data_IF_782700298367
#
_entry.id   IF_782700298367
#
_cell.length_a   1.000
_cell.length_b   1.000
_cell.length_c   1.000
_cell.angle_alpha   90.00
_cell.angle_beta   90.00
_cell.angle_gamma   90.00
#
_symmetry.space_group_name_H-M   'P 1'
#
loop_
_entity.id
_entity.type
_entity.pdbx_description
1 polymer ?
#
# COMPACT_ATOMS: atom_id res chain seq x y z
N UNK A 1 -0.50 4.07 30.29
CA UNK A 1 -2.21 3.76 30.79
C UNK A 1 -3.01 4.32 29.97
N UNK A 2 -3.86 2.99 29.81
CA UNK A 2 -4.29 3.07 28.29
C UNK A 2 -5.88 3.70 28.69
N UNK A 3 -6.39 4.78 27.83
CA UNK A 3 -8.00 5.01 27.65
C UNK A 3 -7.62 6.14 26.34
N UNK A 4 -8.06 5.75 25.08
CA UNK A 4 -8.14 6.14 23.51
C UNK A 4 -9.21 5.06 23.07
N UNK A 5 -9.19 4.53 23.32
CA UNK A 5 -10.14 2.83 22.57
C UNK A 5 -11.17 2.98 22.72
N UNK A 6 -12.29 4.10 23.73
CA UNK A 6 -13.60 3.55 24.64
C UNK A 6 -14.97 4.94 23.85
N UNK A 7 -14.49 5.49 23.01
CA UNK A 7 -15.55 6.41 22.60
C UNK A 7 -15.56 5.96 21.40
N UNK A 8 -15.29 5.46 20.25
CA UNK A 8 -16.17 4.96 18.90
C UNK A 8 -16.97 3.43 19.97
N UNK A 9 -16.57 2.51 20.25
CA UNK A 9 -17.51 1.96 20.74
C UNK A 9 -19.01 2.17 21.60
N UNK A 10 -18.78 3.20 21.85
CA UNK A 10 -20.02 3.63 23.11
C UNK A 10 -20.89 4.32 21.72
N UNK A 11 -20.57 4.93 20.71
CA UNK A 11 -21.08 5.12 19.72
C UNK A 11 -21.93 4.18 18.93
N UNK A 12 -21.09 2.90 18.75
CA UNK A 12 -21.56 1.72 17.90
C UNK A 12 -22.47 1.23 18.36
N UNK A 13 -22.47 1.45 20.03
CA UNK A 13 -23.74 0.34 20.53
C UNK A 13 -25.13 1.64 20.21
N UNK A 14 -24.76 2.49 20.25
CA UNK A 14 -25.93 3.30 20.08
C UNK A 14 -26.21 3.34 18.57
N UNK A 15 -25.70 3.36 17.93
CA UNK A 15 -26.20 3.14 16.50
C UNK A 15 -26.71 2.21 15.66
N UNK A 16 -26.22 1.23 16.44
CA UNK A 16 -26.47 -0.41 16.24
C UNK A 16 -28.11 -0.34 17.19
N UNK A 17 -28.01 -0.07 18.07
CA UNK A 17 -29.64 0.28 18.77
C UNK A 17 -30.22 1.14 18.27
N UNK A 18 -29.90 1.84 17.57
CA UNK A 18 -31.15 2.60 16.86
C UNK A 18 -31.25 2.53 15.53
N UNK A 19 -30.27 1.45 14.91
CA UNK A 19 -30.76 0.60 13.24
C UNK A 19 -31.67 -0.28 13.57
N UNK A 20 -31.49 -1.17 15.07
CA UNK A 20 -31.70 -2.36 15.03
C UNK A 20 -33.35 -2.09 15.59
N UNK A 21 -33.32 -1.05 15.99
CA UNK A 21 -34.90 -0.24 16.48
C UNK A 21 -35.73 -0.13 15.03
N UNK A 22 -34.83 0.55 14.00
CA UNK A 22 -35.87 0.77 12.72
C UNK A 22 -36.32 -0.34 12.26
N UNK A 23 -35.12 -1.12 11.84
CA UNK A 23 -35.53 -2.78 11.99
C UNK A 23 -36.35 -3.39 12.25
N UNK A 24 -36.55 -3.54 13.56
CA UNK A 24 -37.71 -3.94 14.35
C UNK A 24 -39.05 -2.93 13.81
N UNK A 25 -38.63 -2.39 14.11
CA UNK A 25 -40.23 -1.08 13.82
C UNK A 25 -40.96 -1.57 12.30
N UNK A 26 -40.18 -1.81 11.29
CA UNK A 26 -40.38 -2.14 9.98
C UNK A 26 -40.80 -3.63 9.81
N UNK A 27 -40.40 -3.95 10.34
CA UNK A 27 -40.57 -5.57 10.63
C UNK A 27 -42.20 -5.93 11.38
N UNK A 28 -42.22 -5.42 12.85
CA UNK A 28 -43.49 -5.08 12.79
C UNK A 28 -44.59 -4.49 12.81
N UNK A 29 -44.38 -3.62 11.66
CA UNK A 29 -44.98 -2.71 10.88
C UNK A 29 -45.60 -3.40 9.44
N UNK A 30 -44.39 -4.51 9.35
CA UNK A 30 -45.13 -5.79 8.17
C UNK A 30 -45.54 -6.74 8.96
N UNK A 31 -45.83 -7.13 10.05
CA UNK A 31 -45.90 -7.94 10.69
C UNK A 31 -47.76 -7.69 11.28
N UNK A 32 -47.70 -6.54 12.33
CA UNK A 32 -49.34 -5.79 12.21
C UNK A 32 -49.77 -5.46 10.91
N UNK A 33 -49.48 -5.15 9.72
CA UNK A 33 -50.36 -4.81 8.81
C UNK A 33 -50.98 -6.18 7.86
N UNK A 34 -49.95 -7.17 8.15
CA UNK A 34 -50.10 -8.34 7.11
C UNK A 34 -51.18 -9.45 8.29
N UNK A 35 -50.82 -9.07 9.76
CA UNK A 35 -52.15 -9.85 10.49
C UNK A 35 -53.35 -9.42 11.37
N UNK A 36 -53.84 -7.82 10.72
CA UNK A 36 -54.90 -6.81 10.96
C UNK A 36 -55.96 -7.09 9.75
N UNK A 37 -55.48 -8.02 8.53
CA UNK A 37 -56.76 -7.59 7.27
C UNK A 37 -57.58 -8.60 7.92
N UNK A 38 -57.57 -9.46 8.78
CA UNK A 38 -58.37 -9.83 8.63
C UNK A 38 -59.47 -9.82 10.51
N UNK A 39 -60.10 -8.67 10.52
CA UNK A 39 -60.69 -8.35 11.72
C UNK A 39 -61.57 -9.27 12.49
N UNK A 40 -61.68 -10.22 11.86
CA UNK A 40 -62.22 -11.76 12.42
C UNK A 40 -61.61 -12.31 13.70
N UNK A 41 -60.02 -12.41 13.02
CA UNK A 41 -59.10 -12.96 13.88
C UNK A 41 -58.61 -12.57 15.31
N UNK A 42 -59.46 -11.36 15.48
CA UNK A 42 -58.98 -9.89 16.65
C UNK A 42 -59.54 -10.00 17.72
N UNK A 43 -60.75 -10.40 17.53
CA UNK A 43 -62.64 -10.68 18.35
C UNK A 43 -62.06 -11.85 19.57
N UNK A 44 -61.17 -13.27 18.80
CA UNK A 44 -60.53 -14.22 19.35
C UNK A 44 -59.80 -14.29 20.48
N UNK A 45 -58.97 -13.16 20.34
CA UNK A 45 -57.53 -13.18 20.75
C UNK A 45 -57.87 -12.87 22.69
N UNK A 46 -57.25 -13.66 23.51
CA UNK A 46 -57.14 -13.63 25.02
C UNK A 46 -56.91 -12.11 25.26
N UNK A 47 -57.50 -11.67 26.36
CA UNK A 47 -57.61 -10.54 26.90
C UNK A 47 -56.12 -9.92 26.87
N UNK A 48 -55.10 -10.54 27.68
CA UNK A 48 -53.75 -10.75 27.68
C UNK A 48 -52.65 -10.55 26.93
N UNK A 49 -53.26 -11.11 25.38
CA UNK A 49 -52.51 -11.04 24.24
C UNK A 49 -53.50 -9.59 23.62
N UNK A 50 -54.44 -9.22 23.90
CA UNK A 50 -55.05 -7.72 23.65
C UNK A 50 -53.98 -6.87 24.48
N UNK A 51 -53.81 -7.01 25.76
CA UNK A 51 -53.26 -5.56 26.54
C UNK A 51 -51.52 -5.72 26.13
N UNK A 52 -50.94 -6.80 25.62
CA UNK A 52 -49.48 -6.91 25.17
C UNK A 52 -49.57 -6.11 23.84
N UNK A 53 -50.59 -6.34 23.10
CA UNK A 53 -50.72 -5.79 21.50
C UNK A 53 -50.73 -3.97 21.97
N UNK A 54 -51.38 -3.27 22.73
CA UNK A 54 -52.05 -1.83 23.32
C UNK A 54 -50.49 -1.45 24.09
N UNK A 55 -49.98 -2.36 24.61
CA UNK A 55 -48.38 -1.80 24.89
C UNK A 55 -47.30 -1.48 23.85
N UNK A 56 -47.45 -2.97 23.17
CA UNK A 56 -46.52 -2.23 22.20
C UNK A 56 -46.67 -1.57 21.38
N UNK A 57 -48.25 -1.21 20.83
CA UNK A 57 -48.43 0.05 19.94
C UNK A 57 -48.18 1.15 20.64
N UNK A 58 -48.14 1.53 22.07
CA UNK A 58 -47.44 2.75 22.69
C UNK A 58 -46.46 3.01 22.93
N UNK A 59 -45.75 1.73 22.68
CA UNK A 59 -43.95 2.09 22.69
C UNK A 59 -43.80 2.44 21.30
N UNK A 60 -44.28 2.05 20.13
CA UNK A 60 -43.83 2.43 18.66
C UNK A 60 -44.21 3.89 18.73
N UNK A 61 -45.37 4.66 19.38
CA UNK A 61 -45.84 5.86 18.85
C UNK A 61 -44.88 6.71 19.71
N UNK A 62 -44.23 5.95 20.73
CA UNK A 62 -43.40 7.17 21.48
C UNK A 62 -41.78 7.68 20.72
N UNK A 63 -41.88 6.26 20.31
CA UNK A 63 -40.51 6.04 19.77
C UNK A 63 -40.21 6.95 17.87
N UNK A 64 -41.49 6.58 17.69
CA UNK A 64 -42.18 7.70 16.15
C UNK A 64 -41.77 9.45 16.92
N UNK A 65 -42.32 9.72 17.74
CA UNK A 65 -42.22 11.37 18.71
C UNK A 65 -40.54 11.47 18.71
N UNK A 66 -40.19 11.01 19.25
CA UNK A 66 -38.91 11.24 19.46
C UNK A 66 -37.96 11.28 18.46
N UNK A 67 -38.12 10.18 17.49
CA UNK A 67 -37.10 10.07 16.24
C UNK A 67 -37.36 11.16 15.02
N UNK A 68 -38.74 11.43 15.13
CA UNK A 68 -39.52 13.19 14.15
C UNK A 68 -38.82 14.21 15.10
N UNK A 69 -38.55 14.53 16.34
CA UNK A 69 -38.15 15.45 17.33
C UNK A 69 -36.42 15.88 16.73
N UNK A 70 -36.11 14.80 16.90
CA UNK A 70 -34.50 14.29 16.32
C UNK A 70 -34.33 14.41 14.62
N UNK A 71 -35.19 14.50 14.12
CA UNK A 71 -35.20 14.93 12.40
C UNK A 71 -35.27 16.35 12.28
N UNK A 72 -36.03 17.03 13.33
CA UNK A 72 -36.04 17.98 13.21
C UNK A 72 -34.99 19.02 13.23
N UNK A 73 -33.93 18.89 14.38
CA UNK A 73 -33.34 19.83 14.71
C UNK A 73 -32.15 19.85 13.76
N UNK A 74 -31.67 21.10 13.11
CA UNK A 74 -31.03 21.44 11.79
C UNK A 74 -29.38 21.04 12.39
N UNK A 75 -28.44 20.25 11.51
CA UNK A 75 -27.34 19.58 11.66
C UNK A 75 -26.77 21.74 12.43
N UNK A 76 -25.64 21.30 13.75
CA UNK A 76 -24.86 21.88 14.16
C UNK A 76 -24.09 21.66 13.34
N UNK A 77 -23.57 22.54 12.59
CA UNK A 77 -21.88 22.75 11.80
C UNK A 77 -21.04 22.41 12.90
N UNK A 78 -20.77 20.87 13.05
CA UNK A 78 -18.94 20.78 12.88
C UNK A 78 -18.38 20.57 11.89
N UNK A 79 -17.51 21.46 12.19
CA UNK A 79 -16.35 21.44 11.23
C UNK A 79 -15.43 20.45 10.64
N UNK A 80 -16.20 19.61 9.89
CA UNK A 80 -15.67 17.92 9.82
C UNK A 80 -14.33 18.88 9.14
N UNK A 81 -13.28 17.92 9.29
CA UNK A 81 -11.90 18.70 8.81
C UNK A 81 -11.78 17.88 7.56
N UNK A 82 -11.58 18.27 6.52
CA UNK A 82 -11.74 17.79 5.15
C UNK A 82 -10.43 16.68 5.19
N UNK A 83 -10.18 16.46 5.68
CA UNK A 83 -8.79 15.19 6.03
C UNK A 83 -8.96 14.37 7.42
N UNK A 84 -9.40 12.95 6.76
CA UNK A 84 -9.40 12.08 8.18
C UNK A 84 -8.51 11.70 8.72
N UNK A 85 -8.14 12.11 10.45
CA UNK A 85 -6.84 11.72 11.29
C UNK A 85 -6.29 10.81 10.92
N UNK A 86 -4.82 11.28 10.05
CA UNK A 86 -3.83 10.18 10.05
C UNK A 86 -3.54 9.14 11.45
N UNK A 87 -4.20 8.34 11.31
CA UNK A 87 -3.55 7.12 12.18
C UNK A 87 -2.74 7.64 13.05
N UNK A 88 -2.86 7.50 14.34
CA UNK A 88 -1.44 7.96 15.53
C UNK A 88 -0.44 7.11 15.30
N UNK A 89 -0.19 6.60 14.47
CA UNK A 89 0.62 5.07 14.20
C UNK A 89 1.51 6.01 13.06
N UNK A 90 0.96 7.13 12.05
CA UNK A 90 1.67 7.04 10.82
C UNK A 90 2.65 8.20 11.07
N UNK A 91 2.74 9.11 12.50
CA UNK A 91 3.60 9.92 12.84
C UNK A 91 5.11 9.53 12.67
N UNK A 92 5.41 8.22 12.39
CA UNK A 92 6.62 7.78 12.57
C UNK A 92 7.18 7.71 11.56
N UNK A 93 6.57 7.89 10.06
CA UNK A 93 7.58 7.62 8.90
C UNK A 93 6.93 9.20 8.14
N UNK A 94 7.47 9.19 7.36
CA UNK A 94 7.69 11.06 6.35
C UNK A 94 7.65 10.16 4.91
N UNK A 95 6.89 11.14 3.88
CA UNK A 95 6.19 10.42 2.89
C UNK A 95 7.85 9.78 2.03
N UNK A 96 9.20 10.19 2.28
CA UNK A 96 10.20 9.71 1.91
C UNK A 96 10.29 8.18 2.33
N UNK A 97 10.49 7.90 3.30
CA UNK A 97 10.26 6.39 3.97
C UNK A 97 9.26 5.33 3.41
N UNK A 98 7.93 6.03 3.08
CA UNK A 98 7.00 4.92 2.45
C UNK A 98 7.10 5.15 0.49
N UNK A 99 7.78 6.25 0.13
CA UNK A 99 8.42 5.78 -1.28
C UNK A 99 9.31 4.87 -1.17
N UNK A 100 10.49 4.72 -0.42
CA UNK A 100 11.54 3.67 -0.38
C UNK A 100 10.62 2.72 -0.39
N UNK A 101 9.74 2.23 0.59
CA UNK A 101 9.16 0.83 0.95
C UNK A 101 8.02 0.35 -0.07
N UNK A 102 7.48 1.81 -1.43
CA UNK A 102 7.19 1.50 -2.54
C UNK A 102 8.01 1.09 -3.88
N UNK A 103 9.36 1.06 -3.78
CA UNK A 103 10.38 0.21 -4.32
C UNK A 103 10.31 -0.39 -3.62
N UNK A 104 10.59 -1.13 -2.62
CA UNK A 104 10.72 -2.19 -2.15
C UNK A 104 10.08 -3.19 -2.61
N UNK A 105 8.85 -2.72 -2.55
CA UNK A 105 7.39 -3.74 -2.47
C UNK A 105 7.82 -4.08 -4.19
N UNK A 106 8.04 -3.04 -5.49
CA UNK A 106 7.99 -3.07 -6.82
C UNK A 106 9.31 -4.12 -7.35
N UNK A 107 10.26 -4.46 -6.76
CA UNK A 107 11.49 -4.82 -6.80
C UNK A 107 11.24 -6.21 -6.37
N UNK A 108 10.22 -6.52 -5.22
CA UNK A 108 10.53 -7.94 -5.10
C UNK A 108 9.09 -8.31 -5.37
N UNK A 109 8.24 -7.83 -6.61
CA UNK A 109 7.04 -8.31 -6.83
C UNK A 109 7.54 -9.41 -7.69
N UNK A 110 6.87 -10.50 -7.57
CA UNK A 110 6.87 -12.00 -8.21
C UNK A 110 7.30 -11.48 -9.77
N UNK A 111 8.68 -12.76 -10.17
CA UNK A 111 8.70 -12.60 -11.62
C UNK A 111 7.55 -13.30 -12.12
N UNK A 112 6.77 -14.51 -11.90
CA UNK A 112 5.33 -14.53 -12.97
C UNK A 112 4.71 -13.34 -13.03
N UNK A 113 4.60 -12.12 -12.85
CA UNK A 113 3.83 -11.17 -13.16
C UNK A 113 5.00 -10.49 -14.67
N UNK A 114 6.28 -10.77 -14.69
CA UNK A 114 7.35 -10.33 -15.84
C UNK A 114 6.99 -10.02 -17.02
N UNK A 115 5.80 -10.84 -17.25
CA UNK A 115 5.59 -10.95 -19.06
C UNK A 115 4.62 -9.58 -18.91
N UNK A 116 3.75 -10.09 -17.76
CA UNK A 116 2.92 -8.61 -17.77
C UNK A 116 2.94 -7.19 -17.82
N UNK A 117 4.32 -7.26 -16.76
CA UNK A 117 5.09 -5.88 -16.59
C UNK A 117 5.46 -5.62 -17.99
N UNK A 118 6.62 -6.07 -18.40
CA UNK A 118 7.45 -5.77 -19.67
C UNK A 118 6.10 -5.10 -20.91
N UNK A 119 5.29 -5.78 -20.89
CA UNK A 119 3.68 -5.27 -22.06
C UNK A 119 3.10 -4.28 -21.25
N UNK A 120 3.21 -4.35 -20.17
CA UNK A 120 2.77 -2.91 -19.35
C UNK A 120 3.63 -1.26 -20.03
N UNK A 121 4.86 -2.03 -19.94
CA UNK A 121 6.11 -0.85 -20.01
C UNK A 121 6.34 -0.29 -21.73
N UNK A 122 6.00 -1.76 -22.36
CA UNK A 122 6.06 -1.17 -23.99
C UNK A 122 4.99 -0.72 -24.34
N UNK A 123 3.87 -0.93 -23.69
CA UNK A 123 2.62 -0.27 -24.28
C UNK A 123 2.20 1.84 -23.60
N UNK A 124 2.90 1.52 -22.23
CA UNK A 124 3.06 2.65 -22.07
C UNK A 124 4.40 4.05 -23.04
N UNK A 125 5.25 2.82 -23.33
CA UNK A 125 6.41 4.02 -24.41
C UNK A 125 6.01 4.01 -25.86
N UNK A 126 5.19 3.41 -26.27
CA UNK A 126 4.46 3.48 -27.49
C UNK A 126 3.28 4.35 -27.63
N UNK A 127 2.60 4.25 -26.38
CA UNK A 127 1.40 5.53 -25.74
C UNK A 127 2.48 6.70 -26.14
N UNK A 128 3.05 7.28 -25.60
CA UNK A 128 3.96 8.57 -25.07
C UNK A 128 4.19 8.90 -26.59
N UNK A 129 5.47 7.49 -26.91
CA UNK A 129 6.24 8.02 -28.25
C UNK A 129 6.25 6.85 -29.45
N UNK A 130 5.35 6.83 -29.44
CA UNK A 130 5.05 5.53 -31.04
C UNK A 130 4.84 6.16 -32.20
N UNK A 131 4.76 7.95 -31.92
CA UNK A 131 4.44 8.88 -32.96
C UNK A 131 6.42 9.10 -33.82
N UNK A 132 7.19 8.92 -33.11
CA UNK A 132 8.78 8.60 -33.26
C UNK A 132 9.10 7.68 -33.82
N UNK A 133 9.47 7.82 -34.85
CA UNK A 133 9.83 6.51 -36.01
C UNK A 133 11.64 6.19 -35.45
N UNK A 134 12.08 7.06 -34.60
CA UNK A 134 13.31 6.42 -34.18
C UNK A 134 12.95 5.61 -32.72
N UNK A 135 12.10 6.49 -31.95
CA UNK A 135 11.69 5.82 -30.63
C UNK A 135 10.92 3.97 -31.11
N UNK A 136 10.27 4.63 -32.27
CA UNK A 136 9.37 3.13 -32.49
C UNK A 136 10.51 1.57 -32.81
N UNK A 137 11.83 2.10 -33.36
CA UNK A 137 12.43 0.87 -33.79
C UNK A 137 13.26 0.60 -32.43
N UNK A 138 13.61 1.73 -31.09
CA UNK A 138 14.27 1.28 -30.26
C UNK A 138 13.01 0.29 -29.55
N UNK A 139 11.96 0.35 -29.33
CA UNK A 139 10.95 0.00 -28.70
C UNK A 139 10.86 -1.41 -29.11
N UNK A 140 10.57 -1.81 -30.37
CA UNK A 140 10.74 -3.25 -31.19
C UNK A 140 11.93 -3.99 -30.73
N UNK A 141 13.15 -3.58 -30.94
CA UNK A 141 14.00 -3.97 -30.23
C UNK A 141 14.10 -3.97 -29.03
N UNK A 142 13.90 -3.31 -27.79
CA UNK A 142 13.55 -3.35 -26.69
C UNK A 142 12.97 -5.40 -26.59
N UNK A 143 11.94 -5.02 -27.11
CA UNK A 143 10.77 -6.41 -26.86
C UNK A 143 10.95 -7.65 -27.33
N UNK A 144 12.47 -7.43 -28.40
CA UNK A 144 13.00 -8.24 -28.88
C UNK A 144 13.92 -8.91 -28.33
N UNK A 145 14.67 -8.10 -27.74
CA UNK A 145 16.12 -8.20 -27.54
C UNK A 145 16.80 -8.03 -25.83
N UNK A 146 15.66 -7.81 -25.29
CA UNK A 146 16.23 -7.16 -23.78
C UNK A 146 16.15 -8.26 -23.08
N UNK A 147 17.38 -8.48 -22.41
CA UNK A 147 18.04 -9.55 -21.21
C UNK A 147 17.79 -8.60 -20.01
N UNK A 148 17.49 -9.56 -18.53
CA UNK A 148 18.08 -8.76 -17.47
C UNK A 148 19.67 -8.17 -17.36
N UNK A 149 20.17 -9.05 -17.59
CA UNK A 149 21.71 -8.37 -17.56
C UNK A 149 22.45 -7.01 -18.21
N UNK A 150 21.37 -6.17 -19.02
CA UNK A 150 21.42 -5.33 -19.85
C UNK A 150 20.33 -4.06 -19.92
N UNK A 151 19.42 -4.60 -18.62
CA UNK A 151 18.44 -3.39 -17.86
C UNK A 151 18.64 -2.13 -17.92
N UNK A 152 20.51 -1.97 -16.72
CA UNK A 152 20.88 -0.36 -17.07
C UNK A 152 21.15 0.30 -18.73
N UNK A 153 21.98 -1.33 -18.86
CA UNK A 153 22.00 -0.41 -20.48
C UNK A 153 20.94 0.19 -21.24
N UNK A 154 19.85 -0.37 -20.85
CA UNK A 154 18.45 0.17 -21.56
C UNK A 154 18.26 1.42 -21.25
N UNK A 155 18.33 1.78 -19.88
CA UNK A 155 17.94 2.69 -18.96
C UNK A 155 19.15 3.63 -19.57
N UNK A 156 20.31 4.01 -19.34
CA UNK A 156 21.36 4.71 -20.12
C UNK A 156 21.45 5.10 -21.14
N UNK A 157 20.55 4.14 -22.52
CA UNK A 157 21.20 4.59 -23.74
C UNK A 157 20.46 6.02 -24.27
N UNK A 158 20.66 5.80 -25.49
CA UNK A 158 19.99 7.52 -25.96
C UNK A 158 18.32 6.92 -26.57
N UNK A 159 17.42 6.95 -25.73
CA UNK A 159 16.15 7.14 -25.57
C UNK A 159 15.29 7.26 -24.45
N UNK A 160 14.00 7.81 -25.04
CA UNK A 160 13.06 8.17 -24.11
C UNK A 160 12.73 7.51 -22.69
N UNK A 161 13.03 6.07 -22.31
CA UNK A 161 12.81 5.57 -21.03
C UNK A 161 13.29 6.07 -20.32
N UNK A 162 14.15 5.90 -20.29
CA UNK A 162 14.75 7.49 -18.67
C UNK A 162 14.03 8.09 -18.33
N UNK A 163 13.30 9.18 -19.43
CA UNK A 163 12.55 10.46 -19.40
C UNK A 163 11.19 9.91 -19.15
N UNK A 164 10.64 8.67 -19.15
CA UNK A 164 9.32 8.21 -18.90
C UNK A 164 9.44 7.72 -17.95
N UNK A 165 10.51 7.10 -17.05
CA UNK A 165 10.97 6.57 -15.80
C UNK A 165 11.02 8.21 -14.65
N UNK A 166 11.88 8.65 -14.80
CA UNK A 166 12.11 9.84 -14.41
C UNK A 166 10.72 10.74 -13.82
N UNK A 167 9.98 10.98 -14.88
CA UNK A 167 9.56 11.65 -14.53
C UNK A 167 7.56 11.17 -14.11
N UNK A 168 7.61 9.66 -14.22
CA UNK A 168 6.41 9.10 -13.24
C UNK A 168 7.07 9.01 -11.58
N UNK A 169 8.31 8.72 -11.79
CA UNK A 169 8.61 8.55 -10.51
C UNK A 169 8.72 10.44 -9.69
N UNK A 170 8.98 11.26 -10.64
CA UNK A 170 9.23 12.77 -9.91
C UNK A 170 7.62 13.36 -9.65
N UNK A 171 6.87 12.74 -10.42
CA UNK A 171 5.58 13.37 -10.35
C UNK A 171 4.70 12.49 -9.20
N UNK A 172 5.14 11.37 -9.07
CA UNK A 172 4.80 10.35 -8.45
C UNK A 172 3.46 9.76 -8.71
N UNK A 173 3.65 9.45 -10.13
CA UNK A 173 2.34 9.15 -10.63
C UNK A 173 2.67 7.79 -10.60
N UNK A 174 1.65 6.64 -9.63
CA UNK A 174 1.60 5.53 -9.14
C UNK A 174 1.32 4.53 -10.35
N UNK A 175 0.61 5.07 -11.48
CA UNK A 175 0.03 3.97 -12.21
C UNK A 175 1.28 4.42 -13.59
N UNK A 176 1.91 4.66 -13.81
CA UNK A 176 3.23 4.76 -14.95
C UNK A 176 4.60 4.31 -13.79
N UNK A 177 4.11 4.57 -12.92
CA UNK A 177 5.45 3.16 -11.97
C UNK A 177 5.11 2.09 -11.47
N UNK A 178 4.13 1.93 -11.90
CA UNK A 178 3.74 0.41 -12.06
C UNK A 178 3.88 0.02 -13.02
N UNK A 179 3.07 0.80 -14.13
CA UNK A 179 3.72 0.22 -15.74
C UNK A 179 5.09 0.02 -15.62
N UNK A 180 6.45 0.48 -15.30
CA UNK A 180 7.71 0.83 -15.35
C UNK A 180 8.02 -0.41 -14.47
N UNK A 181 7.24 -0.67 -13.42
CA UNK A 181 8.07 -2.00 -12.45
C UNK A 181 9.22 -2.35 -13.06
N UNK A 182 8.80 -3.16 -14.64
CA UNK A 182 10.12 -4.21 -15.08
C UNK A 182 11.02 -3.84 -15.43
N UNK A 183 11.26 -2.70 -15.67
CA UNK A 183 12.74 -2.16 -15.71
C UNK A 183 13.29 -1.53 -14.22
N UNK A 184 12.18 -0.86 -13.55
CA UNK A 184 13.39 -0.45 -11.97
C UNK A 184 13.51 -1.69 -11.72
N UNK A 185 12.77 -3.01 -11.33
CA UNK A 185 13.21 -4.45 -10.86
C UNK A 185 14.58 -5.08 -11.31
N UNK A 186 14.50 -4.50 -12.85
CA UNK A 186 16.11 -5.50 -13.65
C UNK A 186 17.14 -4.03 -13.68
N UNK A 187 16.90 -2.91 -13.24
CA UNK A 187 17.88 -2.18 -13.09
C UNK A 187 18.21 -2.46 -11.89
N UNK A 188 17.53 -2.58 -10.43
CA UNK A 188 17.73 -3.04 -9.19
C UNK A 188 18.70 -3.89 -9.52
N UNK A 189 17.77 -5.42 -9.86
CA UNK A 189 18.79 -6.25 -9.56
C UNK A 189 20.54 -6.41 -10.41
N UNK A 190 20.36 -5.67 -11.78
CA UNK A 190 21.83 -5.22 -12.29
C UNK A 190 22.80 -4.71 -11.34
N UNK A 191 22.08 -3.40 -10.92
CA UNK A 191 22.86 -2.89 -9.72
C UNK A 191 23.74 -3.19 -8.32
N UNK A 192 22.56 -4.50 -8.00
CA UNK A 192 23.04 -5.44 -7.27
C UNK A 192 24.22 -6.73 -6.62
N UNK A 193 24.42 -6.72 -8.58
CA UNK A 193 24.73 -7.58 -8.70
C UNK A 193 26.31 -7.50 -8.31
N UNK A 194 26.80 -8.22 -7.86
CA UNK A 194 28.42 -8.77 -7.18
C UNK A 194 29.91 -7.87 -7.80
N UNK A 195 29.50 -8.47 -9.32
CA UNK A 195 30.56 -7.40 -10.07
C UNK A 195 30.98 -6.50 -10.17
N UNK A 196 29.54 -5.56 -9.94
CA UNK A 196 30.07 -4.00 -9.80
C UNK A 196 31.10 -3.84 -8.18
N UNK A 197 31.22 -4.44 -7.09
CA UNK A 197 30.73 -3.78 -5.96
C UNK A 197 32.46 -4.91 -5.30
N UNK A 198 32.92 -5.81 -5.31
CA UNK A 198 33.92 -7.02 -4.62
C UNK A 198 35.28 -6.08 -4.88
N UNK A 199 35.37 -5.46 -5.96
CA UNK A 199 36.76 -4.88 -5.94
C UNK A 199 37.07 -3.15 -5.37
N UNK A 200 35.87 -2.47 -4.94
CA UNK A 200 35.26 -1.34 -4.66
C UNK A 200 35.70 -1.08 -2.75
N UNK A 201 35.29 -2.44 -2.15
CA UNK A 201 34.92 -2.53 -0.63
C UNK A 201 36.12 -2.65 -0.28
N UNK A 202 37.33 -2.98 -1.38
CA UNK A 202 38.78 -3.27 -1.20
C UNK A 202 39.35 -2.11 -1.09
N UNK A 203 38.92 -1.49 -1.76
CA UNK A 203 40.12 -0.19 -2.53
C UNK A 203 39.51 1.39 -1.87
N UNK A 204 38.05 1.30 -1.44
CA UNK A 204 37.55 2.38 -0.58
C UNK A 204 36.64 2.20 0.21
N UNK A 205 36.98 2.05 1.50
CA UNK A 205 35.83 1.96 2.76
C UNK A 205 34.92 2.75 1.96
N UNK A 206 35.55 4.59 2.14
CA UNK A 206 34.53 5.56 2.30
C UNK A 206 35.25 6.26 1.12
N UNK A 207 33.78 6.29 0.19
CA UNK A 207 33.92 7.01 -1.08
C UNK A 207 33.12 8.01 -0.94
N UNK A 208 33.51 9.32 -1.58
CA UNK A 208 32.79 10.21 -2.11
C UNK A 208 32.75 10.68 -3.40
N UNK A 209 31.06 11.10 -4.11
CA UNK A 209 30.94 11.51 -5.08
C UNK A 209 29.85 12.84 -5.17
N UNK A 210 30.32 13.58 -6.50
CA UNK A 210 29.43 14.56 -6.69
C UNK A 210 28.99 14.51 -7.59
N UNK A 211 27.62 15.51 -7.57
CA UNK A 211 26.39 16.57 -8.67
C UNK A 211 26.85 17.64 -8.48
N UNK A 212 26.91 18.53 -9.46
CA UNK A 212 26.21 19.98 -9.44
C UNK A 212 25.24 20.03 -10.35
N UNK A 213 24.42 20.79 -9.82
CA UNK A 213 23.24 21.33 -10.59
C UNK A 213 22.72 22.64 -10.15
N UNK A 214 22.40 23.45 -11.26
CA UNK A 214 21.59 24.86 -10.60
C UNK A 214 20.12 24.38 -10.63
N UNK A 215 19.76 24.88 -9.16
CA UNK A 215 18.15 24.44 -8.36
C UNK A 215 17.43 25.92 -8.32
N UNK A 216 16.50 25.97 -8.07
CA UNK A 216 15.41 26.69 -7.28
C UNK A 216 15.91 27.25 -6.08
N UNK A 217 15.51 28.69 -5.64
CA UNK A 217 16.30 28.75 -4.41
C UNK A 217 15.15 28.47 -3.26
N UNK A 218 14.15 28.69 -3.49
CA UNK A 218 13.01 27.79 -2.90
C UNK A 218 13.32 25.83 -2.34
N UNK A 219 13.69 25.58 -3.44
CA UNK A 219 14.21 24.01 -3.62
C UNK A 219 15.78 24.25 -2.53
N UNK A 220 16.45 24.69 -2.35
CA UNK A 220 17.32 25.18 -1.41
C UNK A 220 17.08 25.41 -0.09
N UNK A 221 15.79 26.04 -0.22
CA UNK A 221 15.32 26.57 1.63
C UNK A 221 15.09 25.16 2.58
N UNK A 222 14.09 24.87 1.53
CA UNK A 222 13.61 23.35 1.72
C UNK A 222 14.68 22.07 2.18
N UNK A 223 15.54 21.56 1.17
CA UNK A 223 17.20 21.38 1.95
C UNK A 223 17.47 21.57 2.54
N UNK A 224 17.72 23.24 3.56
CA UNK A 224 18.54 23.58 4.66
C UNK A 224 17.42 23.38 6.01
N UNK A 225 16.18 23.08 5.18
CA UNK A 225 14.60 23.03 6.53
C UNK A 225 15.48 21.35 6.50
N UNK A 226 15.23 20.73 5.76
CA UNK A 226 15.54 19.42 6.38
C UNK A 226 17.07 19.02 6.42
N UNK A 227 18.18 19.89 7.02
CA UNK A 227 19.40 19.10 7.19
C UNK A 227 19.33 18.10 9.05
N UNK A 228 19.95 17.18 8.79
CA UNK A 228 20.12 16.66 10.39
C UNK A 228 18.65 15.20 9.78
N UNK A 229 17.51 15.40 9.03
CA UNK A 229 16.62 14.62 8.52
C UNK A 229 17.37 13.85 7.25
N UNK A 230 16.76 12.50 7.59
CA UNK A 230 16.25 11.33 6.76
C UNK A 230 15.46 11.49 5.43
N UNK A 231 15.79 11.37 4.35
CA UNK A 231 14.86 11.85 2.78
C UNK A 231 15.41 10.43 2.00
N UNK A 232 14.51 10.42 1.14
CA UNK A 232 14.88 9.18 -0.10
C UNK A 232 15.24 10.04 -1.21
N UNK A 233 15.84 9.95 -2.19
CA UNK A 233 15.76 10.06 -3.35
C UNK A 233 14.61 9.57 -4.14
N UNK A 234 13.86 10.31 -4.38
CA UNK A 234 12.62 10.45 -5.38
C UNK A 234 12.92 9.83 -6.80
N UNK A 235 14.14 9.99 -7.43
CA UNK A 235 13.98 9.91 -8.62
C UNK A 235 15.55 8.80 -8.84
N UNK A 236 16.31 8.41 -9.81
CA UNK A 236 17.29 7.97 -10.15
C UNK A 236 18.49 9.17 -9.95
N UNK A 237 19.49 9.22 -9.41
CA UNK A 237 20.41 10.11 -9.55
C UNK A 237 21.71 9.26 -9.77
N UNK A 238 22.81 10.06 -10.44
CA UNK A 238 23.99 10.21 -11.43
C UNK A 238 24.64 11.03 -10.83
N UNK A 239 26.24 10.47 -10.63
CA UNK A 239 26.95 11.65 -10.34
C UNK A 239 28.48 10.73 -10.19
N UNK A 240 29.79 11.47 -10.15
CA UNK A 240 30.99 10.98 -10.70
C UNK A 240 32.15 11.24 -9.29
N UNK A 241 33.13 10.30 -9.14
CA UNK A 241 33.93 10.80 -7.83
C UNK A 241 34.72 11.96 -8.72
N UNK A 242 35.08 12.17 -9.70
CA UNK A 242 35.15 13.24 -10.71
C UNK A 242 34.93 14.95 -10.07
N UNK A 243 35.41 15.45 -9.01
CA UNK A 243 35.08 16.36 -8.39
C UNK A 243 34.61 18.06 -10.16
N UNK A 244 35.65 17.92 -10.34
CA UNK A 244 35.89 18.71 -11.60
C UNK A 244 34.69 18.22 -12.83
N UNK A 245 34.78 17.00 -12.92
CA UNK A 245 33.85 16.50 -13.99
C UNK A 245 32.38 17.61 -13.66
N UNK A 246 32.08 17.08 -12.51
CA UNK A 246 30.83 17.19 -11.60
C UNK A 246 30.65 18.52 -12.09
N UNK A 247 31.40 19.17 -12.12
CA UNK A 247 31.56 20.82 -11.84
C UNK A 247 31.27 21.61 -13.22
N UNK A 248 31.78 20.94 -14.30
CA UNK A 248 31.34 20.89 -15.82
C UNK A 248 29.87 21.52 -16.01
N UNK A 249 28.99 21.02 -15.50
CA UNK A 249 27.44 20.89 -15.58
C UNK A 249 27.16 21.95 -14.85
N UNK A 250 28.17 22.86 -14.63
CA UNK A 250 27.52 24.02 -13.87
C UNK A 250 27.63 25.34 -15.01
N UNK A 251 28.35 25.02 -15.95
CA UNK A 251 28.85 25.80 -17.40
C UNK A 251 28.30 26.69 -17.94
N UNK A 252 27.13 25.69 -18.38
CA UNK A 252 26.21 26.65 -18.97
C UNK A 252 25.26 26.96 -18.23
N UNK A 253 24.95 27.20 -16.79
CA UNK A 253 23.81 27.57 -16.37
C UNK A 253 24.22 28.70 -15.21
N UNK A 254 24.07 30.13 -15.80
CA UNK A 254 24.73 31.12 -14.67
C UNK A 254 23.23 31.04 -13.42
N UNK A 255 23.64 31.20 -12.37
CA UNK A 255 22.36 31.31 -11.37
C UNK A 255 21.93 33.12 -11.42
N UNK A 256 20.84 32.93 -11.40
CA UNK A 256 19.80 34.16 -11.17
C UNK A 256 19.26 34.11 -9.90
N UNK A 257 18.53 35.80 -10.23
CA UNK A 257 18.43 35.82 -8.39
C UNK A 257 17.48 34.35 -8.02
N UNK A 258 17.07 34.18 -8.47
CA UNK A 258 15.66 32.77 -8.46
C UNK A 258 16.06 31.34 -8.69
N UNK A 259 17.67 30.91 -8.47
CA UNK A 259 18.14 29.69 -9.12
C UNK A 259 19.92 30.45 -8.25
N UNK A 260 20.44 28.61 -7.64
CA UNK A 260 21.36 28.78 -6.83
C UNK A 260 21.90 27.51 -7.81
N UNK A 261 23.48 27.59 -7.66
CA UNK A 261 24.76 26.65 -8.10
C UNK A 261 24.66 26.18 -7.03
N UNK A 262 24.28 24.67 -6.95
CA UNK A 262 24.89 23.70 -5.83
C UNK A 262 25.20 22.32 -6.29
N UNK A 263 26.78 22.00 -5.52
CA UNK A 263 27.06 21.16 -5.74
C UNK A 263 26.99 20.10 -4.55
N UNK A 264 26.51 18.55 -5.00
CA UNK A 264 26.20 17.48 -3.28
C UNK A 264 27.59 17.10 -3.57
N UNK A 265 27.90 16.79 -2.40
CA UNK A 265 28.86 15.85 -2.11
C UNK A 265 28.21 14.53 -1.08
N UNK A 266 28.32 13.63 -1.75
CA UNK A 266 27.52 12.49 -1.38
C UNK A 266 28.51 11.55 -0.73
N UNK A 267 28.53 11.53 0.75
CA UNK A 267 29.44 10.45 1.60
C UNK A 267 28.87 8.99 1.17
N UNK A 268 30.01 8.26 1.32
CA UNK A 268 29.53 6.67 1.06
C UNK A 268 30.10 6.07 2.01
N UNK A 269 29.82 5.03 2.97
CA UNK A 269 30.35 3.60 3.54
C UNK A 269 29.77 2.67 2.43
N UNK A 270 31.02 2.23 1.82
CA UNK A 270 30.71 1.38 0.94
C UNK A 270 30.86 -0.24 1.28
N UNK A 271 31.08 0.05 3.00
CA UNK A 271 30.88 -1.53 3.77
C UNK A 271 29.31 -1.49 4.23
N UNK A 272 28.37 -0.58 3.97
CA UNK A 272 26.66 -0.73 4.32
C UNK A 272 26.54 -1.34 2.93
N UNK A 273 25.96 -2.91 3.65
CA UNK A 273 25.44 -4.01 2.39
C UNK A 273 23.93 -3.19 1.81
N UNK A 274 23.53 -3.51 0.69
CA UNK A 274 22.26 -3.75 0.08
C UNK A 274 22.02 -2.35 -0.47
N UNK A 275 23.10 -1.21 -0.39
CA UNK A 275 22.07 -0.17 -0.91
C UNK A 275 22.90 -0.24 -2.97
N UNK A 276 21.83 0.33 -3.23
CA UNK A 276 21.50 -0.12 -4.86
C UNK A 276 21.88 0.62 -5.63
N UNK A 277 23.43 1.03 -5.48
CA UNK A 277 23.89 1.70 -6.74
C UNK A 277 25.11 1.02 -6.91
N UNK A 278 25.88 1.98 -8.14
CA UNK A 278 27.18 1.10 -8.71
C UNK A 278 27.66 1.96 -10.44
N UNK A 279 29.00 2.14 -9.79
CA UNK A 279 29.62 2.48 -11.61
C UNK A 279 29.58 1.81 -12.53
N UNK A 280 28.84 2.76 -13.34
CA UNK A 280 28.03 1.85 -14.51
C UNK A 280 28.83 2.23 -16.29
N UNK A 281 30.23 3.14 -15.81
CA UNK A 281 31.02 3.94 -16.78
C UNK A 281 30.61 2.93 -18.03
N UNK A 282 31.58 1.71 -17.72
CA UNK A 282 31.70 0.54 -18.52
C UNK A 282 30.39 0.45 -19.90
N UNK A 283 29.88 0.55 -19.11
CA UNK A 283 27.79 0.31 -20.10
C UNK A 283 27.97 1.43 -21.06
N UNK A 284 28.69 3.05 -20.97
CA UNK A 284 28.37 3.89 -22.34
C UNK A 284 29.58 4.16 -23.29
N UNK A 285 29.37 4.66 -24.18
CA UNK A 285 30.13 4.73 -25.40
C UNK A 285 31.27 6.18 -24.99
N UNK A 286 30.79 6.84 -24.15
CA UNK A 286 31.80 7.69 -23.99
C UNK A 286 32.43 7.68 -22.68
N UNK A 287 33.41 8.63 -22.22
CA UNK A 287 34.78 8.17 -21.23
C UNK A 287 34.27 9.49 -20.18
N UNK A 288 32.63 9.04 -20.25
CA UNK A 288 32.74 10.19 -18.83
C UNK A 288 32.17 8.85 -17.55
N UNK A 289 32.79 9.46 -16.16
CA UNK A 289 32.23 8.50 -15.17
C UNK A 289 31.15 8.55 -14.79
N UNK A 290 30.58 7.40 -14.58
CA UNK A 290 28.57 7.76 -13.80
C UNK A 290 29.02 6.52 -13.05
N UNK A 291 28.29 6.90 -11.46
CA UNK A 291 27.52 5.98 -10.34
C UNK A 291 26.08 6.87 -10.46
N UNK A 292 25.42 5.82 -10.38
CA UNK A 292 24.09 5.69 -10.40
C UNK A 292 23.51 5.02 -9.48
N UNK A 293 22.41 5.79 -8.53
CA UNK A 293 21.74 5.17 -7.35
C UNK A 293 20.47 4.72 -7.96
N UNK A 294 19.84 4.07 -7.52
CA UNK A 294 18.37 4.01 -7.55
C UNK A 294 17.58 4.52 -6.63
N UNK A 295 16.50 5.03 -7.30
CA UNK A 295 15.54 5.52 -6.44
C UNK A 295 14.87 4.78 -4.92
N UNK A 296 14.47 5.47 -3.98
CA UNK A 296 13.82 4.95 -2.93
C UNK A 296 15.87 4.91 -1.98
N UNK A 297 16.88 5.17 -2.22
CA UNK A 297 18.29 5.41 -1.58
C UNK A 297 17.84 6.74 -0.37
N UNK A 298 17.98 5.97 0.52
CA UNK A 298 17.87 6.89 1.56
C UNK A 298 19.35 7.79 2.08
N UNK A 299 19.27 8.81 2.57
CA UNK A 299 20.24 10.19 2.53
C UNK A 299 19.82 10.88 4.33
N UNK A 300 21.02 11.23 4.55
CA UNK A 300 21.01 12.23 5.58
C UNK A 300 21.56 13.42 4.65
N UNK A 301 20.86 15.06 4.88
CA UNK A 301 21.75 15.76 4.60
C UNK A 301 22.40 16.68 6.23
N UNK A 302 23.63 16.41 5.88
CA UNK A 302 24.49 16.49 6.83
C UNK A 302 24.93 18.25 7.21
N UNK A 303 25.28 18.73 6.48
CA UNK A 303 25.33 20.56 6.30
C UNK A 303 25.57 20.96 5.22
N UNK A 304 25.36 22.83 5.10
CA UNK A 304 24.97 23.63 3.86
C UNK A 304 26.34 24.43 3.78
N UNK A 305 27.33 24.47 2.89
CA UNK A 305 28.32 25.18 3.06
C UNK A 305 28.62 26.34 1.78
N UNK A 306 29.05 27.29 2.49
CA UNK A 306 29.35 28.57 0.99
C UNK A 306 30.36 28.54 0.77
N UNK A 307 30.15 28.61 -0.65
CA UNK A 307 32.18 28.70 -1.05
C UNK A 307 31.59 29.51 -2.10
N UNK A 308 32.13 31.32 -1.37
CA UNK A 308 32.02 32.18 -2.15
C UNK A 308 32.63 32.66 -3.11
N UNK A 309 33.88 32.21 -3.08
CA UNK A 309 34.91 32.18 -4.72
C UNK A 309 34.44 31.53 -5.55
N UNK A 310 33.52 30.79 -5.49
CA UNK A 310 32.62 29.87 -6.60
C UNK A 310 31.46 30.42 -7.24
N UNK A 311 30.86 31.26 -6.00
CA UNK A 311 29.19 31.33 -5.85
C UNK A 311 28.53 29.90 -5.66
N UNK A 312 29.03 29.50 -5.14
CA UNK A 312 28.69 27.57 -5.30
C UNK A 312 27.98 27.36 -3.86
N UNK A 313 27.10 27.00 -3.45
CA UNK A 313 26.32 26.10 -2.38
C UNK A 313 26.96 24.66 -2.27
N UNK A 314 27.59 23.98 -1.07
CA UNK A 314 28.14 22.84 -1.01
C UNK A 314 27.69 22.20 -0.11
N UNK A 315 26.76 21.16 -0.58
CA UNK A 315 25.36 20.14 0.07
C UNK A 315 26.17 19.41 0.36
N UNK A 316 26.50 18.62 2.16
CA UNK A 316 27.14 17.46 2.10
C UNK A 316 25.97 16.78 2.50
N UNK A 317 25.95 15.46 2.30
CA UNK A 317 25.00 14.44 2.46
C UNK A 317 25.69 12.97 2.91
N UNK A 318 25.35 12.27 3.42
CA UNK A 318 25.74 10.86 3.78
C UNK A 318 24.46 9.92 3.47
N UNK A 319 24.88 8.61 3.04
CA UNK A 319 23.95 7.77 2.91
C UNK A 319 23.66 6.82 4.06
N UNK A 320 23.00 6.85 4.33
CA UNK A 320 22.06 5.30 5.51
C UNK A 320 22.00 4.49 4.70
N UNK A 321 22.38 3.50 5.83
CA UNK A 321 22.45 1.70 5.69
C UNK A 321 21.19 1.45 6.17
N UNK A 322 20.83 0.32 6.32
CA UNK A 322 19.80 -0.51 7.06
C UNK A 322 20.45 -0.31 8.96
N UNK A 323 21.40 -0.54 9.05
CA UNK A 323 21.94 -0.36 10.36
C UNK A 323 21.52 0.83 11.24
N UNK A 324 20.85 1.71 10.53
CA UNK A 324 20.45 3.39 10.93
C UNK A 324 19.03 3.01 11.66
N UNK A 325 19.47 3.12 13.11
CA UNK A 325 18.17 2.84 13.97
C UNK A 325 17.01 3.60 13.70
N UNK A 326 17.19 4.93 13.11
CA UNK A 326 15.93 5.45 12.68
C UNK A 326 15.06 5.18 11.57
N UNK A 327 15.68 3.91 10.78
CA UNK A 327 15.25 2.90 9.70
C UNK A 327 14.44 1.67 10.53
N UNK A 328 14.48 1.41 11.59
CA UNK A 328 14.04 0.34 12.38
C UNK A 328 12.89 -0.18 12.29
N UNK A 329 11.83 1.05 12.15
CA UNK A 329 10.57 0.73 11.82
C UNK A 329 10.46 -0.15 10.01
N UNK A 330 10.48 0.77 9.29
CA UNK A 330 11.02 0.04 8.00
C UNK A 330 11.77 -1.12 7.77
N UNK A 331 12.69 -1.48 8.69
CA UNK A 331 13.15 -3.08 8.79
C UNK A 331 12.38 -3.94 9.30
N UNK A 332 11.54 -3.49 10.17
CA UNK A 332 10.74 -4.24 11.21
C UNK A 332 9.17 -4.45 10.20
N UNK A 333 9.25 -3.39 9.30
CA UNK A 333 7.65 -3.74 8.53
C UNK A 333 8.13 -4.44 7.30
N UNK A 334 9.22 -4.52 6.88
CA UNK A 334 9.60 -5.32 5.54
C UNK A 334 9.86 -6.52 6.36
N UNK A 335 9.72 -7.17 7.25
CA UNK A 335 10.75 -8.41 8.09
C UNK A 335 9.22 -9.11 8.19
N UNK A 336 8.10 -8.47 8.60
CA UNK A 336 6.92 -9.12 9.76
C UNK A 336 5.18 -8.64 8.71
N UNK A 337 5.64 -7.47 7.93
CA UNK A 337 4.35 -7.28 7.45
C UNK A 337 4.66 -7.83 5.88
N UNK A 338 5.71 -7.39 5.36
CA UNK A 338 6.25 -8.09 3.61
C UNK A 338 7.00 -9.85 4.06
N UNK A 339 6.23 -10.33 3.00
CA UNK A 339 6.50 -11.76 2.43
C UNK A 339 7.69 -11.36 1.97
N UNK A 340 9.05 -12.63 1.28
CA UNK A 340 10.09 -12.59 0.60
C UNK A 340 9.87 -11.92 -0.60
N UNK A 341 8.93 -12.64 -1.35
CA UNK A 341 7.68 -11.94 -2.34
C UNK A 341 6.58 -11.37 -2.28
N UNK A 342 6.49 -10.30 -2.93
CA UNK A 342 5.34 -9.42 -3.00
C UNK A 342 4.79 -9.47 -4.22
N UNK A 343 3.27 -9.05 -4.47
CA UNK A 343 2.42 -8.82 -5.10
C UNK A 343 1.23 -7.67 -5.36
N UNK A 344 -0.01 -7.85 -5.94
CA UNK A 344 -0.55 -6.88 -5.69
C UNK A 344 -1.42 -6.75 -4.73
N UNK A 345 -1.64 -7.37 -3.33
CA UNK A 345 -2.23 -7.21 -2.51
C UNK A 345 -1.25 -6.76 -1.49
N UNK A 346 0.45 -6.94 -1.94
CA UNK A 346 1.31 -6.32 -1.12
C UNK A 346 1.28 -4.61 -1.16
N UNK A 347 1.22 -4.52 -2.73
CA UNK A 347 1.10 -2.70 -3.18
C UNK A 347 -0.08 -2.27 -2.67
N UNK A 348 -1.28 -2.89 -2.88
CA UNK A 348 -2.98 -1.97 -2.47
C UNK A 348 -2.70 -1.76 -0.70
N UNK A 349 -2.30 -3.01 -0.26
CA UNK A 349 -2.14 -2.30 1.60
C UNK A 349 -0.97 -1.50 1.81
N UNK A 350 0.00 -1.62 1.01
CA UNK A 350 0.97 -0.39 1.18
C UNK A 350 0.56 0.87 0.85
N UNK A 351 -0.39 1.29 0.12
CA UNK A 351 -1.36 1.92 -0.69
C UNK A 351 -2.10 2.66 0.25
N UNK A 352 -2.73 1.45 1.40
CA UNK A 352 -3.75 1.83 2.32
C UNK A 352 -3.33 2.68 3.75
N UNK A 353 -1.73 2.59 3.73
CA UNK A 353 -0.36 3.00 4.92
C UNK A 353 -0.39 4.41 4.55
N UNK A 354 0.02 4.05 3.28
CA UNK A 354 0.36 5.75 2.28
C UNK A 354 -0.46 6.71 2.54
N UNK A 355 -2.35 6.36 2.69
CA UNK A 355 -3.29 6.91 2.79
C UNK A 355 -3.52 7.13 1.33
N UNK A 356 -2.88 6.75 0.39
CA UNK A 356 -3.43 6.47 -1.38
C UNK A 356 -4.97 5.52 -1.74
N UNK A 357 -6.00 5.73 -0.97
CA UNK A 357 -7.10 5.03 -0.70
C UNK A 357 -7.41 4.69 -2.38
N UNK A 358 -7.51 5.34 -3.30
CA UNK A 358 -7.96 5.10 -4.30
C UNK A 358 -7.21 4.51 -5.15
N UNK A 359 -5.77 4.20 -5.05
CA UNK A 359 -4.66 3.30 -5.83
C UNK A 359 -5.12 2.02 -5.08
N UNK A 360 -5.28 1.83 -3.67
CA UNK A 360 -5.35 1.02 -3.00
C UNK A 360 -6.59 -0.19 -3.45
N UNK A 361 -7.68 1.02 -3.57
CA UNK A 361 -8.55 0.31 -4.42
C UNK A 361 -8.53 -0.36 -5.80
N UNK A 362 -7.71 0.58 -6.41
CA UNK A 362 -7.59 0.26 -8.31
C UNK A 362 -6.77 -1.22 -8.06
N UNK A 363 -5.64 -1.52 -7.46
CA UNK A 363 -4.85 -2.81 -7.31
C UNK A 363 -5.33 -3.83 -6.63
N UNK A 364 -6.18 -3.48 -5.72
CA UNK A 364 -7.59 -4.31 -4.81
C UNK A 364 -8.51 -5.36 -6.10
N UNK A 365 -8.66 -4.47 -6.75
CA UNK A 365 -9.62 -4.75 -7.96
C UNK A 365 -8.46 -5.38 -9.45
N UNK A 366 -7.24 -5.35 -9.41
CA UNK A 366 -6.59 -5.78 -10.42
C UNK A 366 -5.94 -7.14 -9.60
N UNK A 367 -5.89 -7.42 -8.61
CA UNK A 367 -5.64 -8.39 -7.76
C UNK A 367 -6.52 -9.93 -8.30
N UNK A 368 -7.83 -9.03 -7.90
CA UNK A 368 -9.14 -9.76 -7.72
C UNK A 368 -9.35 -10.47 -9.34
N UNK A 369 -8.87 -9.65 -10.73
CA UNK A 369 -8.84 -9.80 -11.74
C UNK A 369 -7.75 -11.08 -12.60
N UNK A 370 -6.95 -10.89 -11.38
CA UNK A 370 -5.75 -12.00 -11.68
C UNK A 370 -5.78 -13.31 -11.20
N UNK A 371 -6.89 -13.63 -10.50
CA UNK A 371 -7.00 -14.40 -9.63
C UNK A 371 -7.64 -14.99 -10.43
N UNK A 372 -8.04 -16.57 -10.26
CA UNK A 372 -8.70 -17.31 -10.72
C UNK A 372 -10.41 -17.79 -9.59
N UNK A 373 -11.28 -17.31 -9.33
CA UNK A 373 -12.72 -17.50 -9.00
C UNK A 373 -12.74 -17.98 -7.95
N UNK A 374 -11.91 -19.57 -7.79
CA UNK A 374 -11.85 -20.53 -6.43
C UNK A 374 -10.51 -20.04 -5.85
N UNK A 375 -9.50 -19.08 -6.40
CA UNK A 375 -8.56 -18.50 -5.14
C UNK A 375 -8.52 -18.23 -3.93
N UNK A 376 -8.07 -19.39 -2.91
CA UNK A 376 -7.84 -18.49 -1.59
C UNK A 376 -7.55 -16.99 -0.95
N UNK A 377 -6.91 -16.25 -1.95
CA UNK A 377 -6.40 -14.94 -2.06
C UNK A 377 -6.98 -14.28 -2.31
N UNK A 378 -8.44 -14.16 -3.22
CA UNK A 378 -9.32 -13.42 -3.31
C UNK A 378 -9.85 -12.80 -2.31
N UNK A 379 -9.81 -13.47 -1.35
CA UNK A 379 -10.49 -12.81 0.32
C UNK A 379 -9.67 -11.66 0.84
N UNK A 380 -8.37 -11.17 0.65
CA UNK A 380 -7.11 -10.37 0.85
C UNK A 380 -7.70 -9.29 -0.08
N UNK A 381 -8.08 -8.80 -0.77
CA UNK A 381 -8.48 -8.08 -1.80
C UNK A 381 -10.01 -7.57 -1.42
N UNK A 382 -11.23 -8.22 -0.73
CA UNK A 382 -12.34 -7.95 -0.37
C UNK A 382 -12.42 -7.75 1.22
N UNK A 383 -11.45 -8.37 2.12
CA UNK A 383 -11.21 -7.20 3.27
C UNK A 383 -10.36 -6.20 2.88
N UNK A 384 -9.43 -5.76 2.20
CA UNK A 384 -8.85 -4.94 1.75
C UNK A 384 -10.21 -3.73 1.27
N UNK A 385 -10.60 -4.06 0.47
CA UNK A 385 -11.66 -3.14 -0.45
C UNK A 385 -13.12 -2.87 0.80
N UNK A 386 -12.87 -3.42 1.76
CA UNK A 386 -14.21 -3.30 2.60
C UNK A 386 -13.54 -2.38 4.16
N UNK A 387 -11.94 -2.85 4.18
CA UNK A 387 -11.72 -1.47 5.34
C UNK A 387 -11.89 -0.27 4.91
N UNK A 388 -11.00 0.04 3.10
CA UNK A 388 -11.41 1.48 2.18
C UNK A 388 -12.60 1.50 2.60
N UNK A 389 -13.52 1.37 2.74
CA UNK A 389 -14.79 1.17 2.83
C UNK A 389 -15.44 2.54 3.65
N UNK A 390 -14.80 1.46 4.50
CA UNK A 390 -14.76 1.75 6.10
C UNK A 390 -14.17 3.34 6.96
N UNK A 391 -13.17 3.36 6.15
CA UNK A 391 -12.44 4.32 6.49
C UNK A 391 -12.66 6.16 5.61
N UNK A 392 -13.62 5.14 4.71
CA UNK A 392 -14.05 6.54 3.57
C UNK A 392 -15.27 7.32 4.38
N UNK A 393 -15.59 6.46 5.74
CA UNK A 393 -17.13 6.89 6.24
C UNK A 393 -17.98 6.22 5.08
N UNK A 394 -18.09 5.41 3.90
CA UNK A 394 -18.92 5.22 3.03
C UNK A 394 -19.50 3.93 3.08
N UNK A 395 -20.43 3.79 4.48
CA UNK A 395 -20.69 2.89 4.97
C UNK A 395 -21.77 1.91 3.94
N UNK A 396 -22.69 2.51 2.98
CA UNK A 396 -22.70 1.64 2.29
C UNK A 396 -22.35 0.82 1.55
N UNK A 397 -21.42 1.19 0.64
CA UNK A 397 -19.76 0.84 -0.25
C UNK A 397 -19.85 -0.39 0.55
N UNK A 398 -19.15 -0.21 2.01
CA UNK A 398 -18.49 -1.32 2.45
C UNK A 398 -19.78 -2.48 3.05
N UNK A 399 -21.35 -2.36 3.16
CA UNK A 399 -22.41 -3.05 3.41
C UNK A 399 -22.00 -3.65 2.42
N UNK A 400 -21.83 -3.17 1.05
CA UNK A 400 -22.63 -4.20 -0.33
C UNK A 400 -21.36 -5.17 -0.52
N UNK A 401 -19.88 -4.19 -0.44
CA UNK A 401 -18.99 -5.25 -0.24
C UNK A 401 -18.58 -6.59 0.63
N UNK A 402 -19.03 -6.09 2.31
CA UNK A 402 -19.29 -7.03 2.86
C UNK A 402 -20.52 -8.27 2.65
N UNK A 403 -21.82 -7.50 1.77
CA UNK A 403 -22.58 -8.34 1.45
C UNK A 403 -22.45 -9.34 0.15
N UNK A 404 -21.67 -8.84 -0.47
CA UNK A 404 -20.46 -9.40 -1.89
C UNK A 404 -19.84 -10.70 -1.35
N UNK A 405 -19.16 -10.40 -0.34
CA UNK A 405 -18.67 -11.14 0.51
C UNK A 405 -18.77 -12.09 1.13
N UNK A 406 -19.88 -12.20 1.48
CA UNK A 406 -21.28 -12.67 2.52
C UNK A 406 -21.30 -13.74 1.37
N UNK A 407 -22.19 -13.16 0.49
CA UNK A 407 -22.56 -13.71 -0.98
C UNK A 407 -21.53 -14.65 -1.53
N UNK A 408 -20.70 -14.72 -1.47
CA UNK A 408 -19.33 -15.58 -2.54
C UNK A 408 -19.11 -16.57 -1.14
N UNK A 409 -19.06 -16.67 0.48
CA UNK A 409 -18.74 -17.27 1.12
C UNK A 409 -20.07 -18.18 1.24
N UNK A 410 -21.30 -17.84 1.02
CA UNK A 410 -22.38 -18.78 1.05
C UNK A 410 -22.99 -19.52 -0.14
N UNK A 411 -21.65 -19.38 -1.60
CA UNK A 411 -22.03 -19.96 -2.37
C UNK A 411 -20.90 -21.12 -2.26
N UNK A 412 -19.27 -20.38 -1.53
CA UNK A 412 -18.51 -21.44 -0.98
C UNK A 412 -18.96 -22.52 -0.01
N UNK A 413 -19.64 -22.07 0.38
CA UNK A 413 -20.17 -22.90 1.55
C UNK A 413 -21.46 -24.19 1.34
N UNK A 414 -22.03 -23.85 -0.11
CA UNK A 414 -22.87 -24.58 -0.65
C UNK A 414 -21.82 -25.62 -1.43
N UNK A 415 -21.28 -25.03 -1.99
CA UNK A 415 -20.03 -25.80 -2.74
C UNK A 415 -19.24 -26.84 -1.48
N UNK A 416 -19.01 -26.56 -0.18
CA UNK A 416 -18.30 -27.11 0.49
C UNK A 416 -19.02 -28.42 1.30
N UNK A 417 -20.87 -28.01 1.24
CA UNK A 417 -21.65 -28.58 1.94
C UNK A 417 -21.34 -29.85 0.73
N UNK A 418 -21.04 -30.23 -0.79
CA UNK A 418 -21.34 -31.51 -1.01
C UNK A 418 -19.60 -32.17 -1.25
N UNK A 419 -19.10 -31.27 -0.38
CA UNK A 419 -17.80 -32.36 -0.11
C UNK A 419 -17.80 -33.36 0.95
N UNK A 420 -17.26 -34.32 1.43
CA UNK A 420 -16.88 -35.33 2.34
C UNK A 420 -16.95 -34.50 3.72
N UNK A 421 -17.27 -34.94 5.00
CA UNK A 421 -17.23 -34.66 6.18
C UNK A 421 -16.01 -33.68 6.43
N UNK A 422 -14.69 -34.20 6.08
CA UNK A 422 -13.24 -34.02 6.56
C UNK A 422 -12.84 -33.37 5.36
N UNK A 423 -12.81 -32.97 4.01
CA UNK A 423 -12.38 -32.39 3.11
C UNK A 423 -11.48 -31.36 3.81
N UNK A 424 -10.07 -31.23 3.19
CA UNK A 424 -9.01 -29.83 3.46
C UNK A 424 -9.96 -29.05 3.35
N UNK A 425 -10.57 -28.72 2.31
CA UNK A 425 -11.58 -27.49 1.30
C UNK A 425 -12.83 -27.14 2.07
N UNK A 426 -13.16 -28.06 3.04
CA UNK A 426 -14.50 -28.25 4.11
C UNK A 426 -13.51 -27.10 5.19
N UNK A 427 -12.39 -27.66 5.80
CA UNK A 427 -12.16 -26.71 6.69
C UNK A 427 -11.31 -25.49 6.38
N UNK A 428 -10.93 -25.27 5.50
CA UNK A 428 -10.36 -24.02 4.51
C UNK A 428 -12.14 -22.72 4.34
N UNK A 429 -13.55 -23.63 4.33
CA UNK A 429 -14.24 -22.85 4.41
C UNK A 429 -14.99 -22.62 6.00
N UNK A 430 -14.61 -23.54 6.99
CA UNK A 430 -15.08 -22.57 8.21
C UNK A 430 -14.29 -21.77 8.94
N UNK A 431 -12.90 -21.97 8.18
CA UNK A 431 -11.64 -21.28 8.52
C UNK A 431 -12.41 -19.54 8.30
N UNK A 432 -12.49 -19.58 7.04
CA UNK A 432 -13.24 -17.76 5.96
C UNK A 432 -14.47 -17.74 6.92
N UNK A 433 -15.40 -18.28 7.60
CA UNK A 433 -16.54 -17.84 8.22
C UNK A 433 -15.95 -17.31 9.76
N UNK A 434 -14.95 -17.90 10.08
CA UNK A 434 -14.47 -17.98 11.64
C UNK A 434 -13.99 -15.78 11.46
N UNK A 435 -13.63 -15.84 10.08
CA UNK A 435 -12.62 -14.41 9.91
C UNK A 435 -13.53 -13.47 9.81
N UNK A 436 -14.81 -13.99 9.41
CA UNK A 436 -16.28 -13.10 8.88
C UNK A 436 -16.28 -12.94 10.51
N UNK A 437 -17.11 -13.74 11.39
CA UNK A 437 -17.21 -13.32 12.47
C UNK A 437 -16.28 -12.82 12.82
N UNK A 438 -15.24 -12.65 13.01
CA UNK A 438 -14.08 -11.81 13.44
C UNK A 438 -14.33 -10.98 13.23
N UNK A 439 -14.05 -10.19 12.48
CA UNK A 439 -14.46 -9.07 11.05
C UNK A 439 -16.00 -8.49 11.90
N UNK A 440 -16.97 -9.09 11.98
CA UNK A 440 -17.94 -8.50 12.67
C UNK A 440 -18.07 -8.77 13.67
N UNK A 441 -16.96 -8.52 15.04
CA UNK A 441 -16.85 -8.60 16.18
C UNK A 441 -17.52 -9.54 17.07
N UNK A 442 -17.79 -10.48 16.68
CA UNK A 442 -18.49 -11.93 16.77
C UNK A 442 -17.39 -12.56 17.65
N UNK A 443 -16.70 -12.39 18.08
CA UNK A 443 -15.44 -12.88 18.51
C UNK A 443 -15.74 -14.87 19.17
N UNK A 444 -17.14 -15.24 19.82
CA UNK A 444 -17.38 -16.14 20.34
C UNK A 444 -17.49 -16.88 18.86
N UNK A 445 -18.77 -16.58 18.03
CA UNK A 445 -18.90 -17.16 16.62
C UNK A 445 -17.50 -17.74 15.79
N UNK A 446 -16.55 -16.46 15.74
CA UNK A 446 -15.62 -16.74 15.23
C UNK A 446 -15.00 -17.67 15.68
N UNK A 447 -14.29 -18.03 17.18
CA UNK A 447 -13.90 -19.07 17.96
C UNK A 447 -14.31 -20.21 17.41
N UNK A 448 -15.61 -20.47 17.59
CA UNK A 448 -16.04 -21.71 17.29
C UNK A 448 -15.92 -22.08 15.70
N UNK A 449 -16.19 -21.03 14.65
CA UNK A 449 -15.46 -21.59 13.20
C UNK A 449 -13.87 -21.98 13.44
N UNK A 450 -13.16 -21.29 13.88
CA UNK A 450 -11.69 -21.39 14.03
C UNK A 450 -12.12 -23.16 14.95
N UNK A 451 -12.16 -23.34 15.47
CA UNK A 451 -12.09 -24.77 16.21
C UNK A 451 -12.35 -26.09 14.98
N UNK A 452 -13.85 -25.33 14.92
CA UNK A 452 -13.93 -26.69 13.36
C UNK A 452 -13.34 -26.43 12.26
N UNK A 453 -12.77 -25.59 12.12
CA UNK A 453 -11.84 -25.15 11.00
C UNK A 453 -9.98 -26.50 11.20
N UNK A 454 -10.04 -26.18 12.44
CA UNK A 454 -8.92 -26.70 13.06
C UNK A 454 -8.94 -28.17 13.40
N UNK A 455 -9.90 -28.96 13.76
CA UNK A 455 -10.67 -30.14 14.30
C UNK A 455 -10.99 -30.95 12.38
N UNK A 456 -11.24 -30.32 11.41
CA UNK A 456 -11.40 -31.11 10.24
C UNK A 456 -9.56 -31.37 9.53
N UNK A 457 -9.10 -30.11 9.74
CA UNK A 457 -7.59 -29.88 9.60
C UNK A 457 -6.78 -30.97 9.91
N UNK A 458 -6.64 -31.36 11.50
CA UNK A 458 -5.91 -32.32 11.67
C UNK A 458 -6.45 -33.73 11.50
N UNK A 459 -8.05 -33.62 10.99
CA UNK A 459 -8.54 -34.82 10.92
C UNK A 459 -7.95 -35.38 8.76
N UNK A 460 -7.92 -34.47 8.42
CA UNK A 460 -7.31 -34.47 6.72
C UNK A 460 -5.99 -33.95 6.03
N UNK A 461 -5.09 -33.63 7.25
CA UNK A 461 -3.75 -33.17 7.04
C UNK A 461 -2.86 -33.52 8.15
N UNK A 462 -1.66 -33.61 7.67
CA UNK A 462 -0.54 -34.39 8.66
C UNK A 462 -0.15 -33.05 9.84
N UNK A 463 -0.01 -33.65 10.92
CA UNK A 463 -0.18 -32.87 12.16
C UNK A 463 1.06 -31.46 12.40
N UNK A 464 1.59 -31.13 10.99
CA UNK A 464 2.54 -29.71 11.00
C UNK A 464 2.46 -29.00 9.87
N UNK A 465 1.25 -29.15 9.18
CA UNK A 465 0.20 -28.60 8.25
C UNK A 465 0.38 -27.12 7.69
N UNK A 466 1.06 -25.99 7.37
CA UNK A 466 1.07 -24.84 7.68
C UNK A 466 -0.56 -23.97 7.92
N UNK A 467 -1.87 -24.33 7.72
CA UNK A 467 -3.26 -24.52 7.76
C UNK A 467 -3.47 -24.82 8.99
N UNK A 468 -3.09 -25.24 9.38
CA UNK A 468 -2.92 -26.01 10.93
C UNK A 468 -2.64 -25.35 12.06
N UNK A 469 -0.88 -24.56 12.05
CA UNK A 469 -0.57 -23.60 12.52
C UNK A 469 -0.93 -22.08 12.35
N UNK A 470 -1.74 -22.09 11.16
CA UNK A 470 -2.02 -20.25 11.22
C UNK A 470 -3.42 -19.92 11.37
N UNK A 471 -4.47 -21.05 11.95
CA UNK A 471 -5.35 -20.94 12.21
C UNK A 471 -5.77 -21.31 13.78
N UNK A 472 -4.76 -22.07 14.41
CA UNK A 472 -4.41 -22.07 16.28
C UNK A 472 -3.57 -20.83 16.39
N UNK A 473 -2.98 -19.95 15.44
CA UNK A 473 -2.41 -19.16 16.07
C UNK A 473 -3.96 -17.48 16.06
N UNK A 474 -4.40 -17.80 15.00
CA UNK A 474 -5.49 -17.34 14.99
C UNK A 474 -6.78 -17.28 15.79
N UNK A 475 -6.79 -18.82 16.77
CA UNK A 475 -7.45 -19.01 17.70
C UNK A 475 -6.57 -18.39 19.19
N UNK A 476 -5.39 -18.35 19.07
CA UNK A 476 -5.08 -17.61 20.14
C UNK A 476 -5.32 -16.07 20.37
N UNK A 477 -5.05 -15.43 19.17
CA UNK A 477 -5.38 -13.84 18.91
C UNK A 477 -6.46 -13.75 19.41
N UNK A 478 -7.67 -14.14 19.58
CA UNK A 478 -9.29 -13.90 19.46
C UNK A 478 -9.15 -14.18 20.96
N UNK A 479 -8.75 -15.87 21.98
CA UNK A 479 -9.13 -15.53 23.35
C UNK A 479 -8.43 -14.76 24.15
N UNK A 480 -8.84 -14.35 24.67
CA UNK A 480 -8.72 -12.97 26.27
C UNK A 480 -7.33 -13.13 26.84
#
# INVERSE_FOLDING_TARGET
>A
MATGGQHSNIIYVWLDAYINQQELSFKLQKLLNGKFKNVKAFENMSDCKKRLLKEIAQVCTEIKELTEALVKQPPKNLDIPSTPPKNSNSELLNDDLWFRLLIEVLIRMNDDLDGEAKNDLLHLWRKEYGGDKKEQKIIEEFEREFEPSCAVHWFIRECRLYKLLDNALRLMDFDNIYALRFIIKYIHKQLKNHSFRDELIQSSPNLTLYRAKTIPATELEQLTTNIGQLQSLKSFLSSTSDRDMALRFLQHSKPSSDTVSVLFEIRIDTRLLLLPYANVSSLRSEEEEEWLFMPGTIYQMDCIQNDSNHQLRILKMSLCGEDDTRLKYMVDYLKYEMKETTDLISLANLFVKMGEYDMAKVYYHKYQNYLSNNDPNIKCAWDGLSQLSDIKGNYSIAMKNYKEARKYFNEQLKLCQNLPDHHPSSGKCYANFANLYEIEGKKQRALKYYQRAVDIYHQALPPYHPDITRIENCIENIMP
#
